data_IF_512885742483
#
_entry.id   IF_512885742483
#
_cell.length_a   1.000
_cell.length_b   1.000
_cell.length_c   1.000
_cell.angle_alpha   90.00
_cell.angle_beta   90.00
_cell.angle_gamma   90.00
#
_symmetry.space_group_name_H-M   'P 1'
#
loop_
_entity.id
_entity.type
_entity.pdbx_description
1 polymer ?
#
# COMPACT_ATOMS: atom_id res chain seq x y z
N UNK A 1 30.03 9.10 -54.81
CA UNK A 1 30.76 9.19 -53.39
C UNK A 1 30.16 10.09 -52.82
N UNK A 2 29.45 9.65 -51.76
CA UNK A 2 28.24 11.33 -51.32
C UNK A 2 28.53 11.44 -50.37
N UNK A 3 28.97 11.81 -49.27
CA UNK A 3 29.43 12.88 -48.24
C UNK A 3 28.35 12.50 -47.13
N UNK A 4 27.88 12.38 -46.03
CA UNK A 4 26.71 11.83 -45.12
C UNK A 4 26.60 13.56 -44.45
N UNK A 5 25.71 13.79 -44.41
CA UNK A 5 24.95 15.01 -43.63
C UNK A 5 25.03 15.29 -42.14
N UNK A 6 25.76 16.08 -41.45
CA UNK A 6 25.84 16.39 -39.96
C UNK A 6 25.09 16.80 -39.46
N UNK A 7 24.12 16.77 -38.46
CA UNK A 7 23.47 17.68 -37.36
C UNK A 7 23.98 18.80 -37.29
N UNK A 8 23.58 19.97 -36.99
CA UNK A 8 23.65 21.09 -36.75
C UNK A 8 23.56 21.25 -34.97
N UNK A 9 24.56 21.41 -34.17
CA UNK A 9 24.59 21.70 -33.05
C UNK A 9 24.78 22.91 -32.08
N UNK A 10 22.97 23.19 -32.02
CA UNK A 10 23.22 24.79 -31.34
C UNK A 10 23.93 24.88 -30.10
N UNK A 11 24.58 25.73 -29.68
CA UNK A 11 25.17 25.97 -28.34
C UNK A 11 23.46 26.56 -27.65
N UNK A 12 23.45 25.51 -26.12
CA UNK A 12 22.23 26.14 -25.30
C UNK A 12 23.03 27.47 -24.79
N UNK A 13 22.33 28.43 -24.73
CA UNK A 13 22.73 29.68 -24.29
C UNK A 13 23.30 29.31 -22.50
N UNK A 14 23.88 29.14 -21.63
CA UNK A 14 24.96 29.69 -20.38
C UNK A 14 24.00 30.85 -19.59
N UNK A 15 22.70 30.03 -18.55
CA UNK A 15 21.90 30.80 -17.81
C UNK A 15 22.60 31.31 -16.75
N UNK A 16 23.38 32.63 -16.62
CA UNK A 16 23.81 32.84 -15.59
C UNK A 16 23.33 32.87 -13.95
N UNK A 17 24.41 32.49 -12.92
CA UNK A 17 23.87 31.76 -11.73
C UNK A 17 23.89 33.43 -10.80
N UNK A 18 22.74 34.01 -10.72
CA UNK A 18 22.41 35.07 -9.78
C UNK A 18 22.68 34.35 -8.24
N UNK A 19 23.46 35.52 -7.19
CA UNK A 19 23.29 35.32 -5.46
C UNK A 19 22.31 36.16 -4.85
N UNK A 20 20.87 35.02 -4.72
CA UNK A 20 19.83 35.37 -4.15
C UNK A 20 19.57 35.64 -2.57
N UNK A 21 20.46 36.01 -1.76
CA UNK A 21 20.19 36.93 -0.73
C UNK A 21 19.51 35.38 0.49
N UNK A 22 20.41 35.69 1.60
CA UNK A 22 19.82 34.73 2.92
C UNK A 22 18.60 35.30 3.55
N UNK A 23 17.16 34.81 3.38
CA UNK A 23 15.95 34.99 3.92
C UNK A 23 16.05 35.20 5.17
N UNK A 24 16.29 35.25 6.40
CA UNK A 24 16.29 35.02 7.36
C UNK A 24 14.91 33.66 7.84
N UNK A 25 14.99 32.99 8.05
CA UNK A 25 13.47 32.70 8.12
C UNK A 25 12.60 32.15 9.18
N UNK A 26 11.49 33.51 9.32
CA UNK A 26 10.81 33.90 10.50
C UNK A 26 9.63 32.36 10.28
N UNK A 27 10.72 31.34 11.61
CA UNK A 27 9.46 30.32 12.41
C UNK A 27 8.67 30.81 12.51
N UNK A 28 7.69 30.54 11.72
CA UNK A 28 5.90 31.08 12.40
C UNK A 28 5.74 29.53 13.27
N UNK A 29 5.87 29.58 14.33
CA UNK A 29 5.35 28.62 15.26
C UNK A 29 3.37 28.44 15.14
N UNK A 30 2.31 27.84 13.89
CA UNK A 30 1.96 27.63 13.75
C UNK A 30 1.18 26.39 14.44
N UNK A 31 -0.02 26.81 15.22
CA UNK A 31 -0.56 25.86 15.94
C UNK A 31 -0.69 24.27 15.68
N UNK A 32 0.64 23.66 16.04
CA UNK A 32 0.21 22.09 16.13
C UNK A 32 -0.91 21.23 17.26
N UNK A 33 -1.49 21.24 15.92
CA UNK A 33 -3.03 20.73 16.55
C UNK A 33 -3.08 19.46 17.68
N UNK A 34 -3.18 18.83 18.40
CA UNK A 34 -3.50 18.00 19.81
C UNK A 34 -3.18 16.21 19.03
N UNK A 35 -3.19 16.30 17.61
CA UNK A 35 -3.28 14.72 17.04
C UNK A 35 -1.83 14.84 16.71
N UNK A 36 -1.00 16.01 16.77
CA UNK A 36 0.51 15.91 16.29
C UNK A 36 1.20 15.51 17.52
N UNK A 37 0.74 16.03 18.37
CA UNK A 37 1.62 15.77 19.99
C UNK A 37 1.41 14.14 20.08
N UNK A 38 0.15 13.61 20.04
CA UNK A 38 -0.17 12.08 20.25
C UNK A 38 0.40 11.11 19.52
N UNK A 39 0.91 11.54 17.60
CA UNK A 39 1.84 10.97 16.90
C UNK A 39 3.19 10.90 17.87
N UNK A 40 3.78 12.04 18.10
CA UNK A 40 5.47 12.20 18.63
C UNK A 40 5.61 11.36 19.80
N UNK A 41 4.72 11.34 20.69
CA UNK A 41 4.90 10.55 21.97
C UNK A 41 4.53 8.94 21.78
N UNK A 42 3.74 8.56 20.61
CA UNK A 42 3.57 7.31 20.13
C UNK A 42 4.81 6.96 19.82
N UNK A 43 5.59 7.52 18.63
CA UNK A 43 7.38 7.45 18.26
C UNK A 43 8.27 7.39 18.98
N UNK A 44 8.21 8.31 19.98
CA UNK A 44 9.03 8.57 21.01
C UNK A 44 9.12 7.08 22.07
N UNK A 45 7.87 6.77 22.58
CA UNK A 45 7.68 5.32 23.11
C UNK A 45 8.06 4.43 22.01
N UNK A 46 7.78 4.24 20.94
CA UNK A 46 8.51 2.75 19.92
C UNK A 46 9.81 2.74 20.22
N UNK A 47 10.63 4.06 20.00
CA UNK A 47 11.78 4.25 19.70
C UNK A 47 12.28 3.72 21.17
N UNK A 48 12.28 4.20 22.74
CA UNK A 48 12.04 3.73 23.95
C UNK A 48 12.25 2.35 23.81
N UNK A 49 11.42 1.77 23.19
CA UNK A 49 10.95 0.29 23.75
C UNK A 49 11.94 -0.44 22.56
N UNK A 50 12.44 0.07 21.40
CA UNK A 50 12.86 -0.53 20.42
C UNK A 50 14.93 -0.41 21.51
N UNK A 51 15.38 0.33 21.87
CA UNK A 51 16.24 0.80 22.89
C UNK A 51 16.27 -0.33 24.12
N UNK A 52 15.43 -0.57 24.22
CA UNK A 52 15.41 -1.42 25.60
C UNK A 52 15.60 -2.62 25.43
N UNK A 53 14.53 -3.17 24.13
CA UNK A 53 15.29 -4.94 24.00
C UNK A 53 16.51 -4.81 23.32
N UNK A 54 16.80 -4.03 22.59
CA UNK A 54 18.09 -3.58 22.04
C UNK A 54 19.51 -4.11 23.07
N UNK A 55 19.19 -2.96 24.29
CA UNK A 55 19.93 -3.18 25.51
C UNK A 55 19.45 -4.39 25.85
N UNK A 56 18.42 -5.18 26.22
CA UNK A 56 18.24 -6.20 26.98
C UNK A 56 19.13 -7.23 26.56
N UNK A 57 19.50 -7.79 24.94
CA UNK A 57 20.21 -8.59 24.30
C UNK A 57 21.52 -8.99 24.86
N UNK A 58 22.07 -7.81 25.45
CA UNK A 58 23.78 -7.92 25.20
C UNK A 58 24.68 -7.94 26.47
N UNK A 59 24.03 -8.88 27.62
CA UNK A 59 25.07 -9.33 28.71
C UNK A 59 24.96 -10.87 29.31
N UNK A 60 24.98 -11.67 27.92
CA UNK A 60 25.09 -13.08 28.45
C UNK A 60 26.85 -13.18 28.71
N UNK A 61 27.21 -12.99 30.06
CA UNK A 61 28.68 -13.45 30.23
C UNK A 61 29.02 -14.58 30.70
N UNK A 62 29.75 -15.38 30.04
CA UNK A 62 30.33 -16.93 30.17
C UNK A 62 30.46 -17.25 31.27
N UNK A 63 30.07 -18.41 31.61
CA UNK A 63 29.97 -19.15 32.71
C UNK A 63 31.81 -19.65 33.15
N UNK A 64 32.34 -19.57 33.60
CA UNK A 64 33.02 -19.99 34.36
C UNK A 64 32.40 -20.63 35.49
N UNK A 65 33.24 -22.10 36.00
CA UNK A 65 32.89 -23.05 36.87
C UNK A 65 33.10 -22.45 38.10
N UNK A 66 32.23 -22.72 38.90
CA UNK A 66 32.98 -23.69 40.16
C UNK A 66 31.72 -23.43 41.30
N UNK A 67 31.12 -24.10 42.13
CA UNK A 67 30.73 -24.23 43.71
C UNK A 67 29.27 -23.95 44.10
N UNK A 68 28.21 -24.36 44.41
CA UNK A 68 26.95 -25.07 45.26
C UNK A 68 27.68 -23.91 46.56
N UNK A 69 27.13 -23.29 47.22
CA UNK A 69 25.65 -23.91 47.85
C UNK A 69 24.10 -22.83 47.94
N UNK A 70 23.19 -23.62 48.56
CA UNK A 70 22.15 -22.97 49.23
C UNK A 70 21.17 -22.16 48.71
N UNK A 71 19.70 -22.68 48.68
CA UNK A 71 18.28 -22.24 48.77
C UNK A 71 17.87 -21.13 49.48
N UNK A 72 17.31 -20.33 48.96
CA UNK A 72 16.15 -19.67 49.23
C UNK A 72 15.11 -20.11 48.26
N UNK A 73 13.76 -21.01 49.24
CA UNK A 73 12.49 -20.55 48.27
C UNK A 73 12.15 -19.42 47.99
N UNK A 74 11.08 -18.90 46.88
CA UNK A 74 10.61 -17.66 46.62
C UNK A 74 9.03 -18.14 46.77
N UNK A 75 8.48 -17.64 47.55
CA UNK A 75 7.25 -17.12 47.69
C UNK A 75 6.12 -17.31 46.72
N UNK A 76 5.18 -17.99 46.23
CA UNK A 76 4.35 -18.17 45.11
C UNK A 76 3.65 -16.82 44.96
N UNK A 77 3.62 -15.89 44.70
CA UNK A 77 2.89 -15.13 43.34
C UNK A 77 1.59 -15.61 43.01
N UNK A 78 0.77 -14.55 43.48
CA UNK A 78 -0.78 -15.33 42.89
C UNK A 78 -0.78 -15.03 41.18
N UNK A 79 -1.40 -16.34 41.00
CA UNK A 79 -1.37 -16.66 39.55
C UNK A 79 -2.66 -15.92 38.74
N UNK A 80 -2.54 -15.46 37.90
CA UNK A 80 -3.42 -14.08 37.19
C UNK A 80 -5.00 -15.27 36.38
N UNK A 81 -6.18 -15.05 37.05
CA UNK A 81 -7.02 -14.90 36.74
C UNK A 81 -7.39 -15.17 35.14
N UNK A 82 -7.79 -16.47 34.88
CA UNK A 82 -7.99 -16.09 33.27
C UNK A 82 -9.07 -15.76 33.08
N UNK A 83 -9.08 -14.27 32.24
CA UNK A 83 -9.97 -13.94 31.17
C UNK A 83 -10.93 -14.71 30.85
N UNK A 84 -12.37 -14.41 31.13
CA UNK A 84 -13.23 -15.24 30.06
C UNK A 84 -13.01 -15.20 28.55
N UNK A 85 -12.49 -16.29 27.81
CA UNK A 85 -13.02 -16.16 26.12
C UNK A 85 -14.09 -15.57 25.96
N UNK A 86 -14.47 -14.92 24.90
CA UNK A 86 -15.68 -14.55 24.07
C UNK A 86 -15.78 -15.67 23.71
N UNK A 87 -17.56 -16.11 24.02
CA UNK A 87 -18.26 -17.25 23.25
C UNK A 87 -18.48 -17.12 21.56
N UNK A 88 -17.84 -17.50 20.93
CA UNK A 88 -17.88 -17.74 19.54
C UNK A 88 -19.15 -18.07 19.24
N UNK A 89 -20.72 -17.39 19.19
CA UNK A 89 -21.42 -17.96 18.65
C UNK A 89 -21.31 -18.57 16.70
N UNK A 90 -21.46 -19.93 16.88
CA UNK A 90 -20.99 -20.23 15.20
C UNK A 90 -22.42 -19.76 14.89
N UNK A 91 -22.72 -19.42 13.29
CA UNK A 91 -23.73 -19.08 12.78
C UNK A 91 -23.92 -20.65 12.27
N UNK A 92 -24.94 -21.48 11.86
CA UNK A 92 -25.76 -22.62 11.60
C UNK A 92 -25.30 -22.09 10.10
N UNK A 93 -24.61 -23.23 8.55
CA UNK A 93 -24.72 -23.54 7.50
C UNK A 93 -26.00 -23.38 6.66
N UNK A 94 -26.31 -22.35 6.24
CA UNK A 94 -27.37 -21.95 5.42
C UNK A 94 -26.58 -22.97 4.26
N UNK A 95 -27.46 -23.96 3.65
CA UNK A 95 -27.44 -25.30 2.53
C UNK A 95 -28.03 -24.27 1.19
N UNK A 96 -27.48 -23.51 0.91
CA UNK A 96 -27.93 -22.93 -0.84
C UNK A 96 -27.96 -23.84 -2.15
N UNK A 97 -28.79 -24.71 -2.54
CA UNK A 97 -28.98 -25.78 -3.57
C UNK A 97 -27.83 -24.77 -4.83
N UNK A 98 -27.46 -25.85 -5.28
CA UNK A 98 -26.74 -25.46 -6.69
C UNK A 98 -27.75 -25.64 -7.70
N UNK A 99 -28.33 -24.09 -8.56
CA UNK A 99 -29.32 -23.75 -10.24
C UNK A 99 -27.60 -24.12 -11.10
N UNK A 100 -28.12 -25.39 -11.32
CA UNK A 100 -27.13 -25.41 -13.06
C UNK A 100 -28.10 -24.96 -13.68
N UNK A 101 -27.09 -24.09 -14.48
CA UNK A 101 -27.20 -23.21 -15.87
C UNK A 101 -26.64 -23.57 -16.87
N UNK A 102 -26.30 -24.12 -18.20
CA UNK A 102 -25.56 -24.42 -18.97
C UNK A 102 -24.97 -23.67 -19.45
N UNK A 103 -23.40 -23.66 -20.35
CA UNK A 103 -23.08 -22.23 -21.47
C UNK A 103 -23.57 -22.42 -22.68
N UNK A 104 -23.63 -21.63 -23.42
CA UNK A 104 -23.82 -21.59 -25.04
C UNK A 104 -22.25 -20.91 -25.40
N UNK A 105 -21.78 -22.20 -26.38
CA UNK A 105 -20.28 -21.94 -26.88
C UNK A 105 -20.47 -20.69 -27.81
N UNK A 106 -19.55 -20.05 -28.03
CA UNK A 106 -18.68 -19.32 -29.51
C UNK A 106 -17.60 -18.32 -28.80
N UNK A 107 -16.83 -17.92 -29.67
CA UNK A 107 -16.01 -18.74 -30.93
C UNK A 107 -14.73 -17.82 -31.00
N UNK A 108 -13.71 -18.31 -31.92
CA UNK A 108 -12.61 -17.64 -31.87
C UNK A 108 -11.86 -16.52 -31.60
N UNK A 109 -10.38 -16.14 -31.53
CA UNK A 109 -9.64 -16.42 -32.14
C UNK A 109 -8.48 -15.08 -32.37
N UNK A 110 -7.22 -15.22 -32.14
CA UNK A 110 -6.96 -13.66 -32.12
C UNK A 110 -5.54 -14.15 -30.95
N UNK A 111 -4.52 -14.51 -32.15
CA UNK A 111 -3.03 -15.06 -32.02
C UNK A 111 -2.18 -13.37 -32.36
N UNK A 112 -1.45 -12.56 -31.41
CA UNK A 112 -0.52 -11.95 -31.83
C UNK A 112 -0.10 -10.36 -31.33
N UNK A 113 0.76 -10.45 -30.52
CA UNK A 113 1.47 -8.88 -30.29
C UNK A 113 2.61 -8.68 -29.47
N UNK A 114 3.48 -9.77 -29.87
CA UNK A 114 4.99 -9.02 -29.08
C UNK A 114 5.65 -7.56 -29.00
N UNK A 115 5.95 -7.04 -28.04
CA UNK A 115 6.90 -5.88 -28.42
C UNK A 115 6.59 -4.43 -27.60
N UNK A 116 7.05 -3.66 -26.61
CA UNK A 116 6.64 -2.55 -26.67
C UNK A 116 7.85 -2.10 -25.51
N UNK A 117 8.59 -1.94 -25.14
CA UNK A 117 9.75 -1.23 -23.69
C UNK A 117 9.82 0.31 -24.51
N UNK A 118 9.26 1.06 -23.30
CA UNK A 118 9.48 2.56 -23.52
C UNK A 118 8.82 3.76 -24.16
N UNK A 119 9.21 4.25 -22.64
CA UNK A 119 8.15 5.89 -22.80
C UNK A 119 7.25 6.66 -21.45
N UNK A 120 8.56 6.71 -20.86
CA UNK A 120 8.30 8.00 -19.73
C UNK A 120 7.72 9.67 -20.22
N UNK A 121 6.64 9.83 -20.42
CA UNK A 121 5.76 10.91 -20.87
C UNK A 121 4.61 11.23 -20.73
N UNK A 122 4.16 12.29 -20.03
CA UNK A 122 3.00 12.33 -19.51
C UNK A 122 2.02 12.73 -20.72
N UNK A 123 0.73 11.87 -20.86
CA UNK A 123 -0.18 11.80 -21.92
C UNK A 123 -1.53 11.97 -21.23
N UNK A 124 -2.54 12.89 -21.86
CA UNK A 124 -3.90 12.96 -21.68
C UNK A 124 -4.32 11.76 -22.11
N UNK A 125 -5.52 11.01 -20.88
CA UNK A 125 -6.00 10.05 -21.61
C UNK A 125 -7.18 9.74 -23.00
N UNK A 126 -6.62 9.19 -23.45
CA UNK A 126 -6.45 8.80 -24.60
C UNK A 126 -7.76 7.44 -25.03
N UNK A 127 -8.72 7.56 -25.67
CA UNK A 127 -9.79 7.24 -25.86
C UNK A 127 -10.00 5.35 -26.62
N UNK A 128 -9.91 4.80 -25.84
CA UNK A 128 -9.82 2.88 -25.79
C UNK A 128 -8.69 2.81 -25.43
N UNK A 129 -7.56 3.53 -24.45
CA UNK A 129 -6.51 3.08 -23.89
C UNK A 129 -7.16 2.08 -22.49
N UNK A 130 -6.95 0.71 -22.57
CA UNK A 130 -7.72 -0.14 -21.74
C UNK A 130 -6.86 0.05 -20.06
N UNK A 131 -8.50 0.47 -19.46
CA UNK A 131 -7.96 0.85 -17.90
C UNK A 131 -7.33 0.55 -17.57
N UNK A 132 -6.46 1.39 -16.66
CA UNK A 132 -5.00 0.75 -15.35
C UNK A 132 -5.49 -0.14 -14.94
N UNK A 133 -5.15 -1.46 -14.91
CA UNK A 133 -5.74 -2.61 -13.94
C UNK A 133 -4.41 -2.88 -12.69
N UNK A 134 -4.17 -1.75 -11.88
CA UNK A 134 -3.14 -1.79 -10.77
C UNK A 134 -3.74 -2.95 -9.59
N UNK A 135 -3.34 -3.71 -8.88
CA UNK A 135 -1.47 -3.74 -9.39
C UNK A 135 -1.49 -4.87 -10.23
N UNK A 136 -2.44 -5.23 -10.84
CA UNK A 136 -2.08 -6.86 -11.89
C UNK A 136 -1.29 -6.27 -13.22
N UNK A 137 -2.15 -5.09 -13.94
CA UNK A 137 -1.43 -4.52 -14.88
C UNK A 137 -2.21 -5.33 -16.11
N UNK A 138 -2.45 -6.35 -16.38
CA UNK A 138 -3.31 -6.97 -16.66
C UNK A 138 -4.24 -8.76 -16.45
N UNK A 139 -4.91 -9.04 -17.17
CA UNK A 139 -5.85 -9.70 -16.82
C UNK A 139 -5.36 -11.46 -15.92
N UNK A 140 -4.05 -11.61 -16.88
CA UNK A 140 -3.35 -12.80 -16.68
C UNK A 140 -2.68 -12.96 -15.09
N UNK A 141 -2.13 -11.61 -14.74
CA UNK A 141 -1.71 -11.22 -13.57
C UNK A 141 -2.63 -11.07 -12.59
N UNK A 142 -3.65 -10.68 -12.79
CA UNK A 142 -4.87 -10.51 -11.80
C UNK A 142 -5.11 -12.08 -11.12
N UNK A 143 -5.15 -12.86 -12.50
CA UNK A 143 -5.71 -14.18 -11.73
C UNK A 143 -4.91 -14.72 -11.05
N UNK A 144 -2.95 -15.03 -11.22
CA UNK A 144 -1.98 -15.27 -10.65
C UNK A 144 -2.11 -14.89 -9.16
N UNK A 145 -2.30 -13.22 -8.81
CA UNK A 145 -2.62 -12.61 -7.65
C UNK A 145 -3.98 -13.16 -6.93
N UNK A 146 -5.27 -13.39 -7.35
CA UNK A 146 -6.20 -13.89 -7.35
C UNK A 146 -5.77 -15.15 -6.09
N UNK A 147 -5.02 -16.17 -6.85
CA UNK A 147 -4.51 -17.29 -6.54
C UNK A 147 -3.54 -17.48 -5.61
N UNK A 148 -2.87 -16.35 -5.30
CA UNK A 148 -2.12 -15.91 -4.16
C UNK A 148 -2.83 -15.29 -3.19
N UNK A 149 -3.45 -15.11 -3.40
CA UNK A 149 -4.96 -14.25 -2.28
C UNK A 149 -5.54 -15.13 -1.87
N UNK A 150 -6.50 -16.06 -2.61
CA UNK A 150 -6.51 -17.25 -1.83
C UNK A 150 -5.79 -18.96 -1.16
N UNK A 151 -4.69 -18.81 -1.82
CA UNK A 151 -3.52 -18.95 -0.57
C UNK A 151 -2.92 -18.34 0.33
N UNK A 152 -3.52 -17.25 0.89
CA UNK A 152 -3.23 -16.25 2.04
C UNK A 152 -2.05 -15.42 1.67
N UNK A 153 -1.67 -15.07 0.73
CA UNK A 153 -1.39 -14.30 0.30
C UNK A 153 -1.63 -12.92 -0.04
N UNK A 154 -0.71 -11.71 0.54
CA UNK A 154 -1.09 -9.98 -0.07
C UNK A 154 -2.81 -9.90 0.49
N UNK A 155 -2.99 -9.69 1.87
CA UNK A 155 -4.54 -9.76 2.03
C UNK A 155 -4.66 -8.58 1.84
N UNK A 156 -3.81 -7.43 1.64
CA UNK A 156 -4.03 -6.25 1.38
C UNK A 156 -4.81 -6.12 -0.17
N UNK A 157 -4.77 -6.96 -0.62
CA UNK A 157 -5.75 -6.85 -1.98
C UNK A 157 -6.88 -7.10 -1.74
N UNK A 158 -7.44 -7.81 -0.72
CA UNK A 158 -9.14 -8.04 -0.86
C UNK A 158 -9.91 -6.62 0.15
N UNK A 159 -9.46 -5.76 0.35
CA UNK A 159 -9.42 -4.68 1.52
C UNK A 159 -9.79 -3.50 0.18
N UNK A 160 -11.12 -3.32 -0.39
CA UNK A 160 -10.86 -1.86 -1.01
C UNK A 160 -9.97 -0.79 -0.74
N UNK A 161 -10.18 -0.42 0.46
CA UNK A 161 -10.05 0.77 0.99
C UNK A 161 -8.33 0.73 1.13
N UNK A 162 -7.45 -0.26 1.43
CA UNK A 162 -6.29 -0.82 1.30
C UNK A 162 -5.65 -0.46 -0.26
N UNK A 163 -5.68 -1.32 -1.07
CA UNK A 163 -5.71 -1.18 -2.57
C UNK A 163 -5.55 0.44 -3.01
N UNK A 164 -6.91 1.33 -2.43
CA UNK A 164 -6.88 2.52 -2.75
C UNK A 164 -6.00 3.65 -1.97
N UNK A 165 -5.36 3.66 -0.78
CA UNK A 165 -4.89 4.04 -0.26
C UNK A 165 -3.05 3.37 -1.00
N UNK A 166 -2.66 2.71 -1.02
CA UNK A 166 -1.56 1.37 -1.53
C UNK A 166 -1.53 2.64 -3.27
N UNK A 167 -2.83 2.71 -4.35
CA UNK A 167 -2.06 2.91 -4.83
C UNK A 167 -2.03 4.48 -5.26
N UNK A 168 -2.53 5.53 -4.89
CA UNK A 168 -2.83 7.04 -4.42
C UNK A 168 -1.17 7.41 -3.55
N UNK A 169 -0.81 6.36 -2.62
CA UNK A 169 0.70 6.53 -2.54
C UNK A 169 1.68 6.33 -3.14
N UNK A 170 1.68 5.33 -4.06
CA UNK A 170 2.66 5.04 -5.19
C UNK A 170 2.75 6.01 -6.47
N UNK A 171 1.38 5.77 -7.01
CA UNK A 171 1.17 6.46 -8.36
C UNK A 171 0.98 7.79 -8.43
N UNK A 172 0.35 8.63 -7.08
CA UNK A 172 -0.19 9.59 -7.52
C UNK A 172 0.86 10.22 -6.28
N UNK A 173 1.95 9.76 -5.74
CA UNK A 173 2.55 10.30 -4.25
C UNK A 173 2.07 10.27 -3.63
N UNK A 174 0.82 10.65 -3.19
CA UNK A 174 -0.51 11.38 -2.19
C UNK A 174 0.47 10.77 -0.29
N UNK A 175 0.28 11.65 0.54
CA UNK A 175 1.27 11.55 1.94
C UNK A 175 -0.11 11.90 2.44
N UNK A 176 0.00 11.18 3.35
CA UNK A 176 -1.66 10.87 4.92
C UNK A 176 -2.96 11.20 4.12
N UNK A 177 -3.39 10.15 2.85
CA UNK A 177 -4.65 10.74 2.53
C UNK A 177 -5.44 10.43 3.27
N UNK A 178 -6.47 11.14 3.08
CA UNK A 178 -7.93 10.98 3.62
C UNK A 178 -8.93 10.64 2.57
N UNK A 179 -9.76 9.41 2.62
CA UNK A 179 -10.58 8.84 2.03
C UNK A 179 -12.04 8.73 2.39
N UNK A 180 -13.01 8.79 1.50
CA UNK A 180 -14.37 8.85 1.78
C UNK A 180 -14.78 8.05 0.70
N UNK A 181 -15.79 6.89 1.19
CA UNK A 181 -16.76 6.45 -0.03
C UNK A 181 -17.79 6.89 -0.31
N UNK A 182 -17.66 6.90 -1.59
CA UNK A 182 -18.62 7.31 -2.53
C UNK A 182 -19.60 6.51 -2.74
N UNK A 183 -19.39 5.60 -3.46
CA UNK A 183 -20.39 3.93 -3.69
C UNK A 183 -19.02 2.59 -3.59
N UNK A 184 -19.96 1.71 -3.47
CA UNK A 184 -18.98 0.29 -3.23
C UNK A 184 -18.30 0.39 -3.95
N UNK A 185 -16.95 -0.13 -3.54
CA UNK A 185 -15.44 0.21 -4.95
C UNK A 185 -15.18 2.18 -5.69
N UNK A 186 -15.71 2.75 -4.95
CA UNK A 186 -15.67 4.26 -5.68
C UNK A 186 -15.42 5.06 -4.42
N UNK A 187 -14.19 5.43 -4.44
CA UNK A 187 -13.37 6.54 -3.32
C UNK A 187 -12.89 7.47 -3.64
N UNK A 188 -13.76 8.89 -3.28
CA UNK A 188 -12.94 9.98 -3.03
C UNK A 188 -12.14 10.67 -2.70
N UNK A 189 -10.58 10.26 -2.57
CA UNK A 189 -9.26 10.63 -1.89
C UNK A 189 -9.17 11.39 -2.26
N UNK A 190 -8.71 12.32 -1.31
CA UNK A 190 -7.85 13.49 -1.18
C UNK A 190 -6.25 13.62 -0.33
N UNK A 191 -5.57 14.67 -0.76
CA UNK A 191 -4.25 13.98 -0.19
C UNK A 191 -3.99 15.05 1.07
N UNK A 192 -3.30 14.40 2.10
CA UNK A 192 -2.94 15.11 3.50
C UNK A 192 -1.90 16.48 3.55
N UNK A 193 -1.37 16.43 2.62
CA UNK A 193 0.04 17.27 2.35
C UNK A 193 -0.46 18.55 1.45
N UNK A 194 -1.23 18.20 0.87
CA UNK A 194 -1.63 19.52 -0.51
C UNK A 194 -3.26 19.56 -0.56
N UNK A 195 -3.80 20.10 -1.89
CA UNK A 195 -5.25 20.34 -2.01
C UNK A 195 -5.30 19.27 -2.82
N UNK A 196 -4.59 18.81 -3.30
CA UNK A 196 -5.03 17.61 -4.73
C UNK A 196 -5.73 16.63 -4.13
N UNK A 197 -6.94 16.12 -5.18
CA UNK A 197 -7.85 15.34 -4.97
C UNK A 197 -8.49 14.63 -6.36
N UNK A 198 -8.43 13.05 -5.86
CA UNK A 198 -8.77 12.13 -7.01
C UNK A 198 -10.02 11.38 -6.74
N UNK A 199 -10.76 11.15 -7.72
CA UNK A 199 -12.14 9.79 -7.69
C UNK A 199 -11.44 8.39 -7.87
N UNK A 200 -10.97 7.50 -7.31
CA UNK A 200 -10.71 6.22 -7.74
C UNK A 200 -11.78 5.40 -7.72
N UNK A 201 -11.87 4.21 -8.64
CA UNK A 201 -12.59 3.66 -8.84
C UNK A 201 -12.43 2.04 -8.92
N UNK A 202 -13.02 0.81 -8.23
CA UNK A 202 -12.19 -0.50 -7.74
C UNK A 202 -13.24 -1.41 -8.36
N UNK A 203 -12.85 -2.75 -9.61
CA UNK A 203 -13.33 -3.67 -9.55
C UNK A 203 -12.68 -5.03 -9.06
N UNK A 204 -13.38 -5.67 -8.83
CA UNK A 204 -13.47 -6.97 -8.37
C UNK A 204 -13.74 -7.94 -10.00
N UNK A 205 -12.64 -7.66 -10.61
CA UNK A 205 -12.29 -8.53 -12.48
C UNK A 205 -12.18 -10.20 -12.34
N UNK A 206 -11.67 -10.69 -11.30
CA UNK A 206 -11.31 -11.89 -11.43
C UNK A 206 -12.70 -12.55 -11.05
N UNK A 207 -12.83 -12.65 -9.33
CA UNK A 207 -14.02 -13.24 -8.84
C UNK A 207 -14.53 -11.88 -7.82
N UNK A 208 -15.88 -12.52 -8.19
CA UNK A 208 -17.06 -11.03 -6.99
C UNK A 208 -17.26 -11.95 -5.89
N UNK A 209 -16.94 -10.64 -4.87
CA UNK A 209 -17.67 -11.23 -3.44
C UNK A 209 -15.98 -11.26 -2.22
N UNK A 210 -16.48 -11.40 -1.11
CA UNK A 210 -15.56 -11.32 0.09
C UNK A 210 -13.94 -11.76 -0.09
N UNK A 211 -13.62 -12.33 -0.97
CA UNK A 211 -13.10 -13.23 -1.50
C UNK A 211 -11.90 -12.74 -2.63
N UNK A 212 -13.06 -11.85 -4.01
CA UNK A 212 -13.01 -11.01 -5.08
C UNK A 212 -11.19 -10.17 -4.31
N UNK A 213 -10.07 -10.05 -5.03
CA UNK A 213 -9.24 -9.12 -5.14
C UNK A 213 -9.72 -8.03 -5.87
N UNK A 214 -9.26 -6.60 -5.33
CA UNK A 214 -9.98 -5.23 -6.04
C UNK A 214 -8.74 -5.07 -6.72
N UNK A 215 -9.21 -4.25 -8.12
CA UNK A 215 -8.26 -3.62 -8.34
C UNK A 215 -8.44 -2.07 -8.95
N UNK A 216 -7.65 -1.69 -9.59
CA UNK A 216 -8.17 0.24 -9.79
C UNK A 216 -8.63 -0.02 -11.19
N UNK A 217 -9.35 0.35 -11.60
CA UNK A 217 -9.92 0.33 -13.03
C UNK A 217 -10.09 1.66 -13.86
N UNK A 218 -10.48 2.96 -12.87
CA UNK A 218 -10.45 4.27 -13.15
C UNK A 218 -10.05 5.27 -12.09
N UNK A 219 -8.94 6.41 -12.61
CA UNK A 219 -8.66 7.04 -11.61
C UNK A 219 -9.06 8.55 -12.66
N UNK A 220 -9.92 9.57 -11.61
CA UNK A 220 -10.20 11.00 -12.31
C UNK A 220 -9.92 12.01 -11.33
N UNK A 221 -8.82 13.10 -11.78
CA UNK A 221 -7.97 13.72 -11.28
C UNK A 221 -8.38 15.17 -11.20
N UNK A 222 -8.51 16.04 -9.96
CA UNK A 222 -9.34 17.29 -9.82
C UNK A 222 -8.41 18.45 -9.28
#
# INVERSE_FOLDING_TARGET
MTAPDLPRVTPSARSVRGPSRAGLSRVRVGNLGPRLLLRTAFVGVALLVLVLLLSGCGNGELPARTTAPATPSPTAGPTPSPSPSPTRTTPAPETTRPTTEAPPSDRSGGTGGTGGEGGTGGSAPQPGAAPPLWPAGDAATAKRMQQQADDGGDPWLLDPEEVAISYVGAELGYRDPSMTELAPGRFAVTDGRSAAKSTVSLEQTVRKGPGGIWLVTRVDRY
#
